data_IF_482863183443
#
_entry.id   IF_482863183443
#
_cell.length_a   1.000
_cell.length_b   1.000
_cell.length_c   1.000
_cell.angle_alpha   90.00
_cell.angle_beta   90.00
_cell.angle_gamma   90.00
#
_symmetry.space_group_name_H-M   'P 1'
#
loop_
_entity.id
_entity.type
_entity.pdbx_description
1 polymer ?
#
# COMPACT_ATOMS: atom_id res chain seq x y z
N UNK A 1 -15.02 -19.84 0.89
CA UNK A 1 -13.39 -19.58 1.43
C UNK A 1 -14.20 -18.93 2.74
N UNK A 2 -12.92 -19.56 4.08
CA UNK A 2 -13.51 -18.90 5.37
C UNK A 2 -12.39 -18.25 5.66
N UNK A 3 -11.97 -16.38 6.59
CA UNK A 3 -11.22 -16.05 6.77
C UNK A 3 -11.33 -15.28 7.97
N UNK A 4 -10.16 -15.30 8.41
CA UNK A 4 -9.97 -14.37 9.92
C UNK A 4 -8.82 -13.32 9.74
N UNK A 5 -9.39 -12.15 9.90
CA UNK A 5 -8.71 -10.87 9.67
C UNK A 5 -7.98 -10.60 11.14
N UNK A 6 -6.75 -10.84 11.36
CA UNK A 6 -6.27 -10.29 12.33
C UNK A 6 -5.66 -8.41 12.12
N UNK A 7 -5.90 -7.71 12.87
CA UNK A 7 -5.81 -6.54 12.92
C UNK A 7 -7.09 -5.38 12.28
N UNK A 8 -8.25 -4.65 12.56
CA UNK A 8 -9.45 -3.93 12.33
C UNK A 8 -9.09 -2.82 12.11
N UNK A 9 -8.06 -2.47 11.10
CA UNK A 9 -7.38 -1.24 10.54
C UNK A 9 -8.36 -0.78 9.45
N UNK A 10 -7.92 0.30 8.44
CA UNK A 10 -8.20 0.68 7.23
C UNK A 10 -7.87 -0.99 6.65
N UNK A 11 -6.92 -1.38 5.83
CA UNK A 11 -6.61 -2.34 5.42
C UNK A 11 -7.20 -3.87 6.03
N UNK A 12 -7.31 -3.96 6.98
CA UNK A 12 -7.99 -5.10 7.36
C UNK A 12 -9.49 -5.31 7.21
N UNK A 13 -10.26 -4.06 7.74
CA UNK A 13 -11.60 -4.24 7.19
C UNK A 13 -11.51 -3.81 5.80
N UNK A 14 -10.94 -2.95 5.16
CA UNK A 14 -11.46 -3.75 3.70
C UNK A 14 -11.11 -4.86 3.14
N UNK A 15 -9.87 -5.86 3.77
CA UNK A 15 -10.28 -6.90 3.26
C UNK A 15 -11.57 -7.71 3.50
N UNK A 16 -11.90 -7.52 4.83
CA UNK A 16 -13.13 -8.12 5.36
C UNK A 16 -14.46 -7.62 4.80
N UNK A 17 -14.55 -6.69 4.25
CA UNK A 17 -15.70 -5.96 3.32
C UNK A 17 -15.42 -6.71 2.17
N UNK A 18 -14.42 -6.98 1.55
CA UNK A 18 -13.70 -7.38 0.29
C UNK A 18 -14.89 -8.65 0.17
N UNK A 19 -13.98 -9.82 1.05
CA UNK A 19 -14.41 -11.19 1.01
C UNK A 19 -15.60 -11.28 1.12
N UNK A 20 -15.93 -10.83 2.21
CA UNK A 20 -17.51 -10.94 2.24
C UNK A 20 -18.51 -10.45 1.56
N UNK A 21 -18.25 -9.68 0.65
CA UNK A 21 -18.85 -8.67 -0.94
C UNK A 21 -18.44 -10.08 -2.02
N UNK A 22 -17.57 -11.02 -1.62
CA UNK A 22 -17.00 -12.01 -2.58
C UNK A 22 -18.00 -13.80 -2.30
N UNK A 23 -18.68 -13.39 -1.16
CA UNK A 23 -19.55 -14.54 -0.41
C UNK A 23 -18.53 -15.17 0.25
N UNK A 24 -17.34 -15.14 0.92
CA UNK A 24 -16.94 -15.70 1.99
C UNK A 24 -17.14 -15.68 3.20
N UNK A 25 -17.06 -16.28 4.22
CA UNK A 25 -17.11 -16.47 5.79
C UNK A 25 -16.19 -15.64 6.32
N UNK A 26 -16.17 -14.63 7.23
CA UNK A 26 -15.17 -13.52 7.61
C UNK A 26 -15.11 -13.63 9.00
N UNK A 27 -14.09 -13.37 9.74
CA UNK A 27 -14.16 -12.75 11.00
C UNK A 27 -13.15 -11.68 10.92
N UNK A 28 -13.22 -10.59 12.02
CA UNK A 28 -11.84 -10.12 12.05
C UNK A 28 -11.97 -9.55 13.81
N UNK A 29 -10.42 -9.91 14.30
CA UNK A 29 -9.92 -10.17 15.61
C UNK A 29 -9.07 -8.62 15.61
N UNK A 30 -9.28 -7.74 16.81
CA UNK A 30 -8.01 -6.79 17.01
C UNK A 30 -8.24 -7.07 18.64
N UNK A 31 -6.69 -6.63 18.98
CA UNK A 31 -6.55 -6.11 20.90
C UNK A 31 -7.60 -5.31 21.26
N UNK A 32 -7.79 -3.94 20.51
CA UNK A 32 -8.72 -2.96 20.39
C UNK A 32 -10.02 -3.13 20.18
N UNK A 33 -10.73 -3.80 21.46
CA UNK A 33 -12.36 -4.37 21.81
C UNK A 33 -13.24 -3.28 20.76
N UNK A 34 -12.85 -2.07 20.93
CA UNK A 34 -13.41 -1.04 20.20
C UNK A 34 -13.21 -1.27 18.42
N UNK A 35 -12.09 -1.41 17.93
CA UNK A 35 -11.81 -1.69 16.48
C UNK A 35 -12.31 -2.62 16.01
N UNK A 36 -12.01 -3.63 16.83
CA UNK A 36 -13.14 -5.00 16.67
C UNK A 36 -14.02 -4.84 16.62
N UNK A 37 -15.16 -4.12 17.34
CA UNK A 37 -16.68 -3.75 17.27
C UNK A 37 -16.93 -3.27 16.12
N UNK A 38 -15.97 -2.14 15.58
CA UNK A 38 -16.20 -1.16 14.93
C UNK A 38 -16.32 -2.44 13.80
N UNK A 39 -15.30 -2.84 13.28
CA UNK A 39 -15.19 -3.62 12.06
C UNK A 39 -16.17 -4.48 12.14
N UNK A 40 -16.28 -5.35 12.67
CA UNK A 40 -17.22 -6.51 13.13
C UNK A 40 -18.63 -5.73 12.64
N UNK A 41 -19.27 -4.91 13.25
CA UNK A 41 -20.57 -3.78 13.00
C UNK A 41 -21.01 -3.68 11.18
N UNK A 42 -19.92 -2.82 10.90
CA UNK A 42 -20.17 -2.83 9.42
C UNK A 42 -19.55 -3.81 8.54
N UNK A 43 -18.57 -5.05 8.99
CA UNK A 43 -18.62 -6.63 8.32
C UNK A 43 -20.02 -7.37 8.20
N UNK A 44 -20.71 -6.92 9.42
CA UNK A 44 -21.94 -7.91 9.76
C UNK A 44 -21.58 -9.73 9.64
N UNK A 45 -20.33 -9.95 10.48
CA UNK A 45 -20.01 -11.27 10.58
C UNK A 45 -20.00 -11.92 11.54
N UNK A 46 -19.78 -13.20 11.62
CA UNK A 46 -19.32 -14.06 13.03
C UNK A 46 -18.35 -14.77 13.23
N UNK A 47 -18.50 -15.80 14.23
CA UNK A 47 -17.12 -16.42 14.13
C UNK A 47 -16.73 -17.58 13.05
N UNK A 48 -15.57 -17.45 12.74
CA UNK A 48 -14.88 -18.83 12.36
C UNK A 48 -14.47 -19.82 12.71
N UNK A 49 -14.71 -20.94 12.65
CA UNK A 49 -13.94 -21.96 13.09
C UNK A 49 -13.26 -22.76 11.25
N UNK A 50 -12.10 -23.49 11.90
CA UNK A 50 -10.86 -23.53 10.74
C UNK A 50 -11.60 -22.72 9.79
N UNK A 51 -10.54 -21.66 9.62
CA UNK A 51 -10.67 -20.69 8.18
C UNK A 51 -9.48 -21.56 7.22
N UNK A 52 -9.65 -21.10 6.58
CA UNK A 52 -9.05 -21.68 5.18
C UNK A 52 -7.45 -20.82 4.84
N UNK A 53 -7.68 -19.28 5.33
CA UNK A 53 -6.72 -18.32 5.57
C UNK A 53 -7.03 -16.93 6.73
N UNK A 54 -5.69 -16.69 7.32
CA UNK A 54 -5.55 -15.88 8.59
C UNK A 54 -4.77 -14.89 7.77
N UNK A 55 -5.43 -13.74 7.79
CA UNK A 55 -4.82 -12.48 7.27
C UNK A 55 -4.78 -11.55 8.31
N UNK A 56 -2.92 -11.41 8.54
CA UNK A 56 -2.30 -10.09 9.83
C UNK A 56 -2.48 -9.10 8.65
N UNK A 57 -3.35 -8.38 9.07
CA UNK A 57 -3.52 -7.12 9.06
C UNK A 57 -2.88 -5.77 9.85
N UNK A 58 -1.72 -6.23 11.04
CA UNK A 58 -1.57 -5.75 11.94
C UNK A 58 -0.09 -4.93 11.79
N UNK A 59 0.12 -4.17 12.77
CA UNK A 59 1.93 -3.44 11.94
C UNK A 59 3.14 -4.32 12.24
N UNK A 60 3.29 -4.41 10.95
CA UNK A 60 5.19 -5.56 10.99
C UNK A 60 5.38 -5.51 11.66
N UNK A 61 5.98 -4.95 12.82
CA UNK A 61 6.18 -5.60 13.90
C UNK A 61 5.72 -6.19 14.73
N UNK A 62 4.50 -6.31 14.75
CA UNK A 62 4.06 -7.27 15.28
C UNK A 62 3.49 -8.62 14.66
N UNK A 63 3.88 -8.60 13.66
CA UNK A 63 3.91 -10.13 12.95
C UNK A 63 4.41 -11.44 13.57
N UNK A 64 5.35 -11.24 14.03
CA UNK A 64 5.71 -12.66 14.77
C UNK A 64 5.00 -13.05 15.73
N UNK A 65 4.71 -11.89 16.96
CA UNK A 65 3.78 -12.23 18.09
C UNK A 65 2.50 -12.89 17.59
N UNK A 66 2.10 -12.41 16.51
CA UNK A 66 0.70 -12.75 15.58
C UNK A 66 1.08 -14.21 15.33
N UNK A 67 2.13 -14.49 14.83
CA UNK A 67 2.21 -16.09 14.41
C UNK A 67 2.44 -16.61 15.48
N UNK A 68 3.23 -16.48 16.29
CA UNK A 68 3.25 -16.91 17.42
C UNK A 68 2.14 -17.42 18.40
N UNK A 69 1.25 -16.57 18.54
CA UNK A 69 -0.52 -16.54 18.97
C UNK A 69 -1.20 -17.81 18.00
N UNK A 70 -1.30 -17.62 16.96
CA UNK A 70 -2.11 -18.41 16.00
C UNK A 70 -1.97 -18.86 15.10
N UNK A 71 -0.63 -19.47 15.30
CA UNK A 71 -0.16 -20.70 14.39
C UNK A 71 -0.50 -21.73 14.79
N UNK A 72 -1.00 -21.97 16.01
CA UNK A 72 -1.27 -23.49 17.06
C UNK A 72 -3.01 -23.68 16.87
N UNK A 73 -3.65 -22.21 17.05
CA UNK A 73 -5.00 -22.20 16.68
C UNK A 73 -5.53 -22.53 15.74
N UNK A 74 -4.99 -22.14 14.58
CA UNK A 74 -5.39 -22.52 13.28
C UNK A 74 -4.26 -23.22 12.45
N UNK A 75 -4.33 -24.56 12.85
CA UNK A 75 -2.98 -25.47 12.38
C UNK A 75 -2.98 -25.74 10.81
N UNK A 76 -4.26 -25.34 10.30
CA UNK A 76 -4.06 -25.74 8.88
C UNK A 76 -4.21 -25.08 7.91
N UNK A 77 -4.73 -23.52 8.51
CA UNK A 77 -4.39 -22.75 7.86
C UNK A 77 -3.65 -21.96 7.13
N UNK A 78 -3.75 -21.41 6.06
CA UNK A 78 -2.64 -20.23 4.93
C UNK A 78 -2.65 -19.44 5.95
N UNK A 79 -1.52 -18.72 6.12
CA UNK A 79 -1.01 -17.25 6.60
C UNK A 79 -0.85 -16.62 5.76
N UNK A 80 -1.06 -15.32 5.64
CA UNK A 80 -0.39 -14.27 4.57
C UNK A 80 -0.31 -12.81 5.75
N UNK A 81 0.48 -12.03 5.87
CA UNK A 81 0.75 -10.47 5.88
C UNK A 81 0.51 -9.78 4.58
N UNK A 82 0.17 -8.17 5.07
CA UNK A 82 -0.51 -6.66 4.66
C UNK A 82 0.60 -6.24 4.58
N UNK A 83 2.17 -6.07 6.16
CA UNK A 83 3.06 -5.40 5.53
C UNK A 83 3.16 -4.36 4.70
N UNK A 84 4.07 -3.34 4.80
CA UNK A 84 4.86 -2.59 3.63
C UNK A 84 6.32 -2.56 3.50
N UNK A 85 6.86 -3.47 4.14
CA UNK A 85 7.69 -4.08 4.09
C UNK A 85 7.95 -6.02 4.14
N UNK A 86 8.95 -6.39 3.36
CA UNK A 86 9.33 -7.98 3.55
C UNK A 86 10.09 -8.80 4.23
N UNK A 87 11.26 -7.81 4.09
CA UNK A 87 12.64 -8.75 4.67
C UNK A 87 12.37 -9.04 6.12
N UNK A 88 11.47 -8.07 7.05
CA UNK A 88 11.55 -8.80 8.13
C UNK A 88 10.85 -9.42 8.37
N UNK A 89 9.23 -9.67 7.69
CA UNK A 89 8.38 -10.39 7.62
C UNK A 89 9.72 -11.86 7.59
N UNK A 90 9.90 -11.80 6.43
CA UNK A 90 10.32 -13.25 5.79
C UNK A 90 11.53 -13.72 7.41
N UNK A 91 12.38 -13.02 7.77
CA UNK A 91 12.99 -13.67 8.81
C UNK A 91 12.38 -13.95 9.95
N UNK A 92 11.13 -12.96 10.33
CA UNK A 92 10.45 -13.70 11.18
C UNK A 92 9.48 -14.88 10.96
N UNK A 93 8.81 -15.06 9.47
CA UNK A 93 8.33 -16.70 9.75
C UNK A 93 9.17 -17.49 9.65
N UNK A 94 10.82 -17.14 9.19
CA UNK A 94 11.74 -18.27 9.23
C UNK A 94 12.18 -19.25 10.44
N UNK A 95 11.68 -18.35 11.45
CA UNK A 95 11.71 -18.78 12.94
C UNK A 95 11.09 -19.67 13.24
N UNK A 96 10.15 -20.01 12.58
CA UNK A 96 8.99 -20.83 13.07
C UNK A 96 9.30 -22.26 12.04
N UNK A 97 10.13 -22.35 11.48
CA UNK A 97 10.38 -24.05 10.85
C UNK A 97 9.26 -24.17 9.30
N UNK A 98 8.74 -25.08 9.78
CA UNK A 98 7.54 -25.68 8.51
C UNK A 98 6.59 -24.89 8.80
N UNK A 99 6.01 -23.65 9.63
CA UNK A 99 5.56 -22.90 9.28
C UNK A 99 5.06 -22.24 8.22
N UNK A 100 6.65 -21.74 7.67
CA UNK A 100 6.68 -20.99 6.27
C UNK A 100 6.47 -21.71 5.75
N UNK A 101 5.56 -23.23 5.54
CA UNK A 101 5.66 -23.75 4.16
C UNK A 101 4.08 -22.78 4.11
N UNK A 102 3.08 -22.76 5.01
CA UNK A 102 1.91 -22.39 4.55
C UNK A 102 1.84 -20.57 5.06
N UNK A 103 3.01 -19.98 5.10
CA UNK A 103 3.12 -18.31 5.44
C UNK A 103 3.09 -17.82 3.79
N UNK A 104 2.68 -17.15 3.27
CA UNK A 104 2.74 -16.18 1.78
C UNK A 104 2.85 -14.83 2.37
N UNK A 105 4.32 -14.29 2.21
CA UNK A 105 3.71 -12.80 2.34
C UNK A 105 3.57 -12.09 1.55
N UNK A 106 2.54 -10.80 2.03
CA UNK A 106 2.29 -10.29 1.13
C UNK A 106 2.55 -8.39 1.19
N UNK A 107 1.82 -7.64 0.24
CA UNK A 107 1.66 -6.06 0.16
C UNK A 107 0.54 -5.93 -0.78
N UNK A 108 -0.30 -5.62 -0.47
CA UNK A 108 -1.21 -4.56 -1.40
C UNK A 108 -0.89 -3.54 -1.67
N UNK A 109 -0.76 -2.98 -2.61
CA UNK A 109 -0.60 -1.61 -3.19
C UNK A 109 -1.58 -0.61 -3.37
N UNK A 110 -2.16 -0.53 -1.82
CA UNK A 110 -3.24 0.39 -2.12
C UNK A 110 -3.16 0.89 -0.10
N UNK A 111 -3.80 2.45 -0.66
CA UNK A 111 -4.24 2.86 0.64
C UNK A 111 -4.89 4.20 0.67
N UNK A 112 -5.04 5.06 2.00
CA UNK A 112 -5.86 6.19 1.90
C UNK A 112 -5.15 7.04 3.09
N UNK A 113 -5.04 8.49 3.03
CA UNK A 113 -4.71 9.22 4.04
C UNK A 113 -5.67 9.35 5.73
N UNK A 114 -6.30 8.03 5.70
CA UNK A 114 -7.81 8.16 6.72
C UNK A 114 -7.34 7.28 7.24
N UNK A 115 -7.24 6.90 8.62
CA UNK A 115 -7.24 5.59 10.02
C UNK A 115 -8.28 4.77 9.67
N UNK A 116 -8.16 3.76 10.40
CA UNK A 116 -9.55 3.02 10.95
C UNK A 116 -10.22 2.22 10.15
N UNK A 117 -11.16 1.92 11.00
CA UNK A 117 -12.35 1.17 10.16
C UNK A 117 -13.64 1.80 9.46
N UNK A 118 -13.09 3.17 9.96
CA UNK A 118 -14.35 4.29 9.01
C UNK A 118 -13.47 4.56 7.99
N UNK A 119 -12.49 4.75 7.57
CA UNK A 119 -11.85 4.71 6.42
C UNK A 119 -12.13 3.52 5.16
N UNK A 120 -12.23 2.35 5.83
CA UNK A 120 -12.97 1.05 4.85
C UNK A 120 -13.68 0.96 3.79
N UNK A 121 -13.32 0.76 3.05
CA UNK A 121 -13.85 -0.01 1.45
C UNK A 121 -13.46 -1.30 1.05
N UNK A 122 -15.14 -2.02 0.58
CA UNK A 122 -15.06 -3.12 -0.08
C UNK A 122 -14.42 -3.39 -1.84
N UNK A 123 -14.21 -2.03 -2.06
CA UNK A 123 -13.45 -2.00 -3.09
C UNK A 123 -12.08 -1.31 -3.23
N UNK A 124 -11.64 -0.87 -2.31
CA UNK A 124 -9.85 -0.62 -1.87
C UNK A 124 -9.30 -0.80 -2.71
N UNK A 125 -9.21 -2.41 -3.18
CA UNK A 125 -8.17 -2.87 -3.99
C UNK A 125 -8.52 -2.93 -5.82
N UNK A 126 -9.88 -2.59 -6.02
CA UNK A 126 -9.86 -3.22 -7.40
C UNK A 126 -9.20 -2.46 -8.50
N UNK A 127 -8.78 -3.41 -8.98
CA UNK A 127 -7.33 -2.88 -10.14
C UNK A 127 -6.44 -2.58 -9.81
N UNK A 128 -6.40 -2.53 -8.38
CA UNK A 128 -4.78 -2.27 -7.49
C UNK A 128 -3.90 -3.89 -8.16
N UNK A 129 -2.34 -3.40 -7.58
CA UNK A 129 -1.08 -4.32 -7.89
C UNK A 129 -1.36 -4.80 -5.89
N UNK A 130 -1.16 -5.93 -6.22
CA UNK A 130 -1.00 -6.58 -5.11
C UNK A 130 -0.15 -7.83 -4.86
N UNK A 131 1.52 -7.08 -4.41
CA UNK A 131 2.30 -7.73 -4.06
C UNK A 131 2.61 -9.33 -3.41
N UNK A 132 2.65 -10.32 -4.00
CA UNK A 132 3.01 -11.71 -3.35
C UNK A 132 4.78 -12.00 -3.95
N UNK A 133 5.40 -12.29 -2.65
CA UNK A 133 6.73 -12.53 -2.00
C UNK A 133 7.15 -13.89 -1.59
N UNK A 134 6.66 -14.91 -2.32
CA UNK A 134 7.01 -16.45 -1.97
C UNK A 134 8.03 -16.68 -1.11
N UNK A 135 8.08 -16.97 0.12
CA UNK A 135 9.52 -17.62 0.73
C UNK A 135 9.51 -18.86 -0.37
N UNK A 136 10.58 -19.16 -0.02
CA UNK A 136 11.50 -20.72 -0.68
C UNK A 136 10.63 -21.64 -0.64
N UNK A 137 10.37 -22.06 1.25
CA UNK A 137 9.05 -22.66 1.52
C UNK A 137 7.81 -22.71 1.48
N UNK A 138 7.41 -22.13 0.74
CA UNK A 138 5.80 -21.41 0.39
C UNK A 138 5.36 -22.13 0.00
N UNK A 139 4.27 -23.42 0.41
CA UNK A 139 3.64 -24.31 -0.51
C UNK A 139 2.76 -23.96 -1.89
N UNK A 140 2.97 -24.46 -2.80
CA UNK A 140 2.17 -24.35 -4.08
C UNK A 140 0.37 -24.10 -4.13
N UNK A 141 -0.27 -24.56 -2.78
CA UNK A 141 -1.18 -24.50 -2.57
C UNK A 141 -1.80 -23.34 -1.79
N UNK A 142 -0.73 -22.74 -0.93
CA UNK A 142 -1.09 -21.50 0.14
C UNK A 142 -0.79 -20.60 -1.25
N UNK A 143 -0.06 -20.48 -2.07
CA UNK A 143 0.37 -19.24 -3.25
C UNK A 143 -0.99 -19.62 -3.92
N UNK A 144 -1.74 -20.36 -4.20
CA UNK A 144 -2.66 -20.92 -5.30
C UNK A 144 -4.35 -20.24 -4.07
N UNK A 145 -4.23 -20.15 -2.78
CA UNK A 145 -5.24 -19.71 -2.50
C UNK A 145 -5.15 -18.27 -2.14
N UNK A 146 -4.27 -17.61 -1.70
CA UNK A 146 -3.71 -16.60 -1.92
C UNK A 146 -3.97 -15.77 -3.03
N UNK A 147 -3.49 -16.44 -4.43
CA UNK A 147 -3.98 -15.65 -5.60
C UNK A 147 -5.46 -15.48 -6.09
N UNK A 148 -5.85 -16.75 -5.50
CA UNK A 148 -7.25 -16.21 -5.42
C UNK A 148 -8.10 -15.57 -4.85
N UNK A 149 -7.55 -15.24 -3.64
CA UNK A 149 -8.11 -14.10 -2.45
C UNK A 149 -7.83 -12.78 -3.33
N UNK A 150 -6.49 -12.48 -3.38
CA UNK A 150 -6.27 -11.38 -4.33
C UNK A 150 -7.29 -10.92 -5.32
N UNK A 151 -7.30 -11.83 -6.53
CA UNK A 151 -8.03 -11.89 -8.17
C UNK A 151 -9.76 -11.81 -7.27
N UNK A 152 -10.23 -12.49 -6.19
CA UNK A 152 -11.47 -12.21 -5.66
C UNK A 152 -11.75 -10.81 -4.85
N UNK A 153 -10.76 -9.92 -4.76
CA UNK A 153 -10.54 -8.58 -4.10
C UNK A 153 -10.48 -7.58 -5.50
N UNK A 154 -10.59 -8.05 -6.64
CA UNK A 154 -10.65 -7.37 -8.05
C UNK A 154 -8.73 -6.72 -8.17
N UNK A 155 -8.05 -7.12 -7.36
CA UNK A 155 -6.71 -6.69 -7.21
C UNK A 155 -5.98 -7.48 -8.56
N UNK A 156 -4.69 -7.25 -8.66
CA UNK A 156 -3.81 -7.88 -9.72
C UNK A 156 -2.66 -8.40 -9.06
N UNK A 157 -2.33 -9.84 -8.79
CA UNK A 157 -0.87 -10.15 -8.27
C UNK A 157 0.65 -9.67 -8.76
N UNK A 158 1.07 -9.50 -8.14
CA UNK A 158 2.46 -9.28 -9.02
C UNK A 158 3.35 -9.98 -8.00
N UNK A 159 3.93 -10.93 -8.54
CA UNK A 159 5.32 -12.21 -8.20
C UNK A 159 6.59 -11.06 -8.00
N UNK A 160 7.01 -11.21 -6.78
CA UNK A 160 8.67 -10.38 -6.98
C UNK A 160 9.26 -11.41 -5.62
N UNK A 161 10.34 -11.23 -5.65
CA UNK A 161 11.28 -11.82 -4.57
C UNK A 161 11.57 -10.45 -3.31
N UNK A 162 11.75 -11.09 -1.90
CA UNK A 162 11.60 -10.05 -1.06
C UNK A 162 12.59 -9.09 -0.84
N UNK A 163 13.83 -9.34 -1.32
CA UNK A 163 14.37 -8.21 -1.94
C UNK A 163 14.25 -6.95 -2.78
N UNK A 164 13.95 -7.28 -3.89
CA UNK A 164 13.74 -6.67 -5.14
C UNK A 164 12.20 -5.87 -4.46
N UNK A 165 11.10 -6.90 -3.68
CA UNK A 165 10.21 -5.73 -3.44
C UNK A 165 10.35 -4.47 -2.22
N UNK A 166 11.47 -4.43 -1.50
CA UNK A 166 11.75 -3.45 -0.12
C UNK A 166 12.28 -2.66 -1.17
N UNK A 167 13.65 -2.75 -2.03
CA UNK A 167 14.04 -2.43 -3.04
C UNK A 167 13.46 -0.79 -3.84
N UNK A 168 12.10 -1.64 -4.59
CA UNK A 168 11.34 -1.24 -5.11
C UNK A 168 10.27 -0.39 -4.36
N UNK A 169 10.10 -0.79 -3.20
CA UNK A 169 8.67 0.15 -2.33
C UNK A 169 9.82 1.28 -1.75
N UNK A 170 10.78 1.20 -1.85
CA UNK A 170 12.35 2.41 -0.98
C UNK A 170 11.88 3.59 -2.23
N UNK A 171 12.11 3.08 -3.29
CA UNK A 171 12.26 4.17 -4.51
C UNK A 171 10.58 4.72 -4.73
N UNK A 172 9.87 4.01 -5.19
CA UNK A 172 8.78 4.59 -5.42
C UNK A 172 7.39 4.73 -4.13
N UNK A 173 8.02 4.42 -2.95
CA UNK A 173 7.04 5.13 -1.93
C UNK A 173 7.59 5.54 -1.25
N UNK A 174 8.51 5.02 -0.24
CA UNK A 174 8.97 5.36 0.98
C UNK A 174 9.95 6.67 0.97
N UNK A 175 11.00 6.79 -0.29
CA UNK A 175 11.70 8.16 -0.83
C UNK A 175 10.67 9.10 -0.95
N UNK A 176 9.64 8.73 -1.49
CA UNK A 176 8.58 10.11 -1.90
C UNK A 176 7.94 10.81 -0.86
N UNK A 177 7.72 9.53 0.56
CA UNK A 177 7.14 9.86 1.79
C UNK A 177 8.12 10.93 2.39
N UNK A 178 9.48 10.39 2.42
CA UNK A 178 10.57 11.15 3.13
C UNK A 178 10.57 13.20 2.51
N UNK A 179 10.81 12.91 1.04
CA UNK A 179 10.45 14.29 0.51
C UNK A 179 9.92 14.98 0.05
N UNK A 180 8.51 14.61 0.65
CA UNK A 180 6.87 14.51 0.53
C UNK A 180 7.00 15.90 2.06
N UNK A 181 7.21 14.87 2.86
CA UNK A 181 7.83 15.20 4.63
C UNK A 181 8.48 16.53 4.80
N UNK A 182 9.92 16.45 3.99
CA UNK A 182 10.86 17.28 4.54
C UNK A 182 10.33 18.73 3.20
N UNK A 183 10.22 18.86 2.30
CA UNK A 183 9.15 19.59 1.66
C UNK A 183 8.18 20.58 2.62
N UNK A 184 7.15 19.68 3.40
CA UNK A 184 5.66 19.95 3.76
C UNK A 184 6.58 21.05 5.11
N UNK A 185 7.58 20.57 5.93
CA UNK A 185 8.49 20.99 6.87
C UNK A 185 8.73 22.37 6.66
N UNK A 186 9.27 22.78 5.20
CA UNK A 186 9.52 24.14 4.87
C UNK A 186 8.49 25.10 5.05
N UNK A 187 7.23 24.58 5.21
CA UNK A 187 5.97 25.70 5.36
C UNK A 187 5.47 25.88 6.98
N UNK A 188 6.47 24.91 7.56
CA UNK A 188 5.49 25.33 9.19
C UNK A 188 5.73 26.79 9.96
N UNK A 189 6.97 27.34 9.02
CA UNK A 189 7.75 28.39 10.17
C UNK A 189 6.59 29.57 8.98
N UNK A 190 5.86 29.53 8.23
CA UNK A 190 5.12 30.59 7.54
C UNK A 190 4.30 30.79 7.91
N UNK A 191 3.78 32.22 7.77
CA UNK A 191 2.78 32.93 8.11
C UNK A 191 1.36 32.32 6.78
N UNK A 192 -0.04 33.00 7.84
CA UNK A 192 -1.05 31.98 6.40
C UNK A 192 -1.34 33.18 5.26
N UNK A 193 -0.69 34.38 5.50
CA UNK A 193 -0.92 35.12 4.14
C UNK A 193 0.24 34.52 3.23
N UNK A 194 1.16 34.31 3.34
CA UNK A 194 2.46 33.46 2.36
C UNK A 194 1.54 32.11 2.01
N UNK A 195 1.58 31.42 3.27
CA UNK A 195 0.87 30.37 2.37
C UNK A 195 -0.74 30.37 1.65
N UNK A 196 -1.49 31.49 1.57
CA UNK A 196 -2.58 32.08 0.81
C UNK A 196 -2.03 31.71 -0.25
N UNK A 197 -0.98 31.79 -0.92
CA UNK A 197 -0.51 31.37 -2.45
C UNK A 197 0.04 30.28 -2.79
N UNK A 198 -0.45 29.20 -2.20
CA UNK A 198 -0.18 27.82 -1.88
C UNK A 198 -0.96 27.32 -3.40
N UNK A 199 -0.34 26.85 -4.28
CA UNK A 199 -1.15 26.13 -5.57
C UNK A 199 -1.19 24.87 -5.66
N UNK A 200 -2.00 24.14 -6.56
CA UNK A 200 -1.89 22.80 -6.61
C UNK A 200 -0.67 21.98 -6.73
N UNK A 201 0.44 22.60 -6.97
CA UNK A 201 1.86 22.09 -7.06
C UNK A 201 2.17 22.00 -5.83
N UNK A 202 2.33 22.62 -4.71
CA UNK A 202 2.82 22.18 -3.19
C UNK A 202 1.42 21.39 -2.87
N UNK A 203 0.32 21.47 -2.84
CA UNK A 203 -0.56 20.65 -2.47
C UNK A 203 -0.74 19.37 -2.72
N UNK A 204 -0.02 18.79 -4.00
CA UNK A 204 0.05 17.23 -4.90
C UNK A 204 1.53 17.12 -4.11
N UNK A 205 2.66 17.88 -4.03
CA UNK A 205 3.70 17.47 -3.49
C UNK A 205 3.55 17.19 -2.10
N UNK A 206 3.15 17.62 -1.50
CA UNK A 206 3.37 17.56 0.32
C UNK A 206 1.89 16.94 0.73
N UNK A 207 0.80 16.53 -0.29
CA UNK A 207 -0.58 15.76 0.44
C UNK A 207 0.10 14.52 1.48
N UNK A 208 0.97 13.37 0.66
CA UNK A 208 1.05 12.54 1.44
C UNK A 208 1.94 12.83 2.44
N UNK A 209 2.50 14.03 2.86
CA UNK A 209 3.06 14.40 4.19
C UNK A 209 1.94 14.51 5.58
N UNK A 210 0.69 14.38 5.42
CA UNK A 210 -0.50 14.55 6.24
C UNK A 210 -0.70 13.10 6.67
N UNK A 211 0.41 11.65 6.15
CA UNK A 211 0.24 10.58 6.45
C UNK A 211 0.52 10.73 8.01
N UNK A 212 -0.18 9.25 8.96
CA UNK A 212 0.18 9.09 10.19
C UNK A 212 1.69 9.07 10.46
N UNK A 213 2.48 9.69 11.13
CA UNK A 213 3.69 9.60 11.36
C UNK A 213 4.53 8.52 12.04
N UNK A 214 3.66 7.71 12.87
CA UNK A 214 3.87 6.49 13.95
C UNK A 214 4.35 5.46 12.83
N UNK A 215 3.06 5.07 12.04
CA UNK A 215 2.82 3.72 10.80
C UNK A 215 4.27 4.66 10.63
N UNK A 216 4.60 5.45 9.43
CA UNK A 216 5.70 5.71 8.75
C UNK A 216 7.27 5.64 9.44
N UNK A 217 7.07 6.10 10.64
CA UNK A 217 8.62 5.66 11.50
C UNK A 217 8.87 4.44 11.32
N UNK A 218 7.52 3.36 11.98
CA UNK A 218 8.25 1.80 11.60
C UNK A 218 8.36 1.46 10.44
N UNK A 219 7.66 1.74 9.09
CA UNK A 219 7.88 1.37 7.74
C UNK A 219 9.20 1.66 7.35
N UNK A 220 9.76 2.92 7.67
CA UNK A 220 11.06 3.56 6.91
C UNK A 220 11.90 3.21 7.71
N UNK A 221 11.79 2.76 8.93
CA UNK A 221 12.97 1.89 10.29
C UNK A 221 13.36 0.59 9.40
N UNK A 222 11.98 0.03 9.67
CA UNK A 222 12.11 -1.42 8.96
C UNK A 222 12.81 -1.73 7.33
N UNK A 223 12.43 -0.61 6.54
CA UNK A 223 12.56 -0.69 5.48
C UNK A 223 14.14 0.48 5.19
N UNK A 224 15.38 0.57 6.41
CA UNK A 224 16.22 1.73 6.08
C UNK A 224 17.27 1.48 5.14
N UNK A 225 17.33 0.48 5.35
CA UNK A 225 18.67 -0.20 4.19
C UNK A 225 18.69 0.06 3.03
N UNK A 226 17.60 -0.41 2.59
CA UNK A 226 17.24 -0.36 1.16
C UNK A 226 16.98 1.80 0.38
N UNK A 227 16.42 2.26 1.35
CA UNK A 227 16.20 3.83 1.20
C UNK A 227 17.54 4.35 2.06
N UNK A 228 18.28 4.57 2.37
CA UNK A 228 19.62 4.92 2.80
C UNK A 228 20.29 5.40 1.68
N UNK A 229 20.70 4.35 0.37
CA UNK A 229 21.29 4.82 -0.82
C UNK A 229 20.66 5.91 -1.36
N UNK A 230 19.58 5.63 -1.53
CA UNK A 230 18.47 6.31 -2.16
C UNK A 230 18.74 7.82 -1.93
N UNK A 231 18.73 7.96 -0.38
CA UNK A 231 18.59 9.40 -0.09
C UNK A 231 19.66 9.88 -0.08
N UNK A 232 21.45 9.33 0.17
CA UNK A 232 22.64 9.76 -0.36
C UNK A 232 22.44 9.82 -1.56
N UNK A 233 21.74 8.79 -2.66
CA UNK A 233 21.59 9.47 -4.42
C UNK A 233 21.04 11.01 -4.43
N UNK A 234 20.08 11.03 -3.54
CA UNK A 234 18.87 12.58 -3.49
C UNK A 234 20.14 13.49 -3.06
N UNK A 235 20.55 13.40 -2.10
CA UNK A 235 21.37 14.43 -1.39
C UNK A 235 22.22 14.64 -2.07
N UNK A 236 23.33 13.85 -2.87
CA UNK A 236 23.90 14.33 -3.69
C UNK A 236 23.95 15.46 -5.22
N UNK A 237 22.25 15.05 -5.41
CA UNK A 237 22.18 15.17 -6.77
C UNK A 237 21.06 16.94 -6.41
N UNK A 238 21.06 17.02 -5.19
CA UNK A 238 20.43 18.36 -4.42
C UNK A 238 21.67 18.89 -4.42
N UNK A 239 23.06 18.77 -4.13
CA UNK A 239 24.00 19.45 -3.84
C UNK A 239 24.80 19.95 -5.17
N UNK A 240 24.92 18.81 -5.75
CA UNK A 240 25.53 19.08 -7.46
C UNK A 240 24.32 20.34 -7.70
N UNK A 241 23.24 20.42 -7.70
CA UNK A 241 22.33 21.51 -7.82
C UNK A 241 22.79 22.67 -7.45
N UNK A 242 22.90 22.82 -5.73
CA UNK A 242 23.70 24.41 -5.17
C UNK A 242 24.50 24.52 -5.46
N UNK A 243 25.61 23.18 -5.88
CA UNK A 243 26.85 24.12 -6.43
C UNK A 243 27.05 24.93 -7.95
N UNK A 244 26.47 23.84 -8.96
CA UNK A 244 26.61 24.51 -10.30
C UNK A 244 24.95 24.83 -10.71
N UNK A 245 23.82 25.27 -9.99
CA UNK A 245 22.81 25.87 -10.42
C UNK A 245 22.30 25.11 -11.80
N UNK A 246 22.89 24.61 -12.12
CA UNK A 246 22.15 23.43 -13.17
C UNK A 246 20.73 22.66 -13.35
N UNK A 247 19.66 23.69 -13.29
CA UNK A 247 18.19 23.46 -13.18
C UNK A 247 17.61 23.31 -14.56
N UNK A 248 18.12 23.45 -15.63
CA UNK A 248 17.96 22.72 -17.17
C UNK A 248 18.26 21.38 -16.95
N UNK A 249 19.77 20.76 -17.00
CA UNK A 249 19.53 19.16 -16.71
C UNK A 249 18.82 18.62 -15.73
N UNK A 250 18.14 19.16 -14.02
CA UNK A 250 17.38 18.83 -13.00
C UNK A 250 16.07 18.50 -14.10
N UNK A 251 15.93 19.48 -14.34
CA UNK A 251 14.15 19.67 -15.56
C UNK A 251 14.03 18.50 -15.99
N UNK A 252 15.03 18.30 -17.38
CA UNK A 252 15.01 17.44 -18.47
C UNK A 252 14.69 16.27 -17.77
N UNK A 253 15.70 15.83 -16.49
CA UNK A 253 16.30 14.84 -16.14
C UNK A 253 14.67 14.05 -15.28
N UNK A 254 14.29 15.00 -14.73
CA UNK A 254 12.82 15.18 -13.98
C UNK A 254 11.77 14.60 -14.65
N UNK A 255 11.77 15.66 -15.90
CA UNK A 255 10.61 15.39 -17.16
C UNK A 255 10.88 13.97 -17.64
N UNK A 256 11.82 13.58 -17.98
CA UNK A 256 12.23 11.85 -18.31
C UNK A 256 11.56 10.66 -17.37
N UNK A 257 12.02 10.86 -16.02
CA UNK A 257 11.22 9.93 -15.06
C UNK A 257 10.28 10.20 -15.15
N UNK A 258 9.53 11.30 -15.37
CA UNK A 258 8.04 11.43 -15.24
C UNK A 258 7.26 10.49 -16.28
N UNK A 259 8.43 10.73 -17.40
CA UNK A 259 7.79 10.03 -18.74
C UNK A 259 7.94 8.49 -18.84
N UNK A 260 8.51 8.01 -17.98
CA UNK A 260 8.89 6.25 -17.57
C UNK A 260 7.64 5.60 -16.88
N UNK A 261 7.00 6.65 -15.87
CA UNK A 261 6.30 6.13 -14.98
C UNK A 261 4.51 5.57 -16.33
N UNK A 262 4.06 4.65 -16.02
CA UNK A 262 2.70 4.30 -16.43
C UNK A 262 1.60 5.31 -16.19
N UNK A 263 0.85 5.40 -17.18
CA UNK A 263 -0.52 6.91 -17.89
C UNK A 263 -1.54 6.37 -16.87
N UNK A 264 -2.35 7.15 -16.28
CA UNK A 264 -3.68 7.19 -15.78
C UNK A 264 -4.39 5.33 -15.81
N UNK A 265 -4.73 4.72 -15.48
CA UNK A 265 -4.74 3.08 -15.35
C UNK A 265 -3.82 3.04 -15.94
N UNK A 266 -2.57 2.71 -15.55
CA UNK A 266 -1.44 1.85 -15.74
C UNK A 266 -1.77 1.54 -17.33
N UNK A 267 -2.22 2.41 -18.26
CA UNK A 267 -1.78 2.07 -19.68
C UNK A 267 0.27 2.56 -20.17
N UNK A 268 0.48 1.98 -21.34
CA UNK A 268 1.61 2.80 -21.82
C UNK A 268 1.42 4.24 -21.68
N UNK A 269 2.71 4.65 -21.19
CA UNK A 269 2.81 6.33 -21.63
C UNK A 269 2.38 6.86 -22.95
N UNK A 270 1.02 7.54 -23.22
CA UNK A 270 0.68 8.16 -24.40
C UNK A 270 1.12 9.17 -24.25
N UNK A 271 1.45 9.87 -25.03
CA UNK A 271 1.55 11.09 -25.77
C UNK A 271 0.24 11.90 -25.56
N UNK A 272 -0.04 12.15 -24.59
CA UNK A 272 -1.77 13.40 -25.33
C UNK A 272 -1.32 14.04 -25.60
N UNK A 273 -2.05 14.61 -26.52
CA UNK A 273 -2.48 15.48 -27.11
C UNK A 273 -3.31 16.02 -27.01
N UNK A 274 -3.21 17.73 -26.35
CA UNK A 274 -4.67 18.02 -26.00
C UNK A 274 -5.29 18.16 -27.28
N UNK A 275 -6.47 17.85 -27.63
CA UNK A 275 -7.52 18.22 -28.47
C UNK A 275 -8.39 19.07 -28.12
N UNK A 276 -8.50 20.62 -28.07
CA UNK A 276 -9.80 21.44 -27.80
C UNK A 276 -10.85 21.05 -28.53
N UNK A 277 -12.06 20.97 -28.22
CA UNK A 277 -13.12 20.74 -28.57
C UNK A 277 -14.08 21.85 -27.73
N UNK A 278 -14.47 22.71 -28.78
CA UNK A 278 -15.56 23.82 -28.33
C UNK A 278 -17.19 23.16 -28.32
N UNK A 279 -17.23 23.12 -27.27
CA UNK A 279 -19.12 22.10 -27.24
C UNK A 279 -19.62 23.57 -26.50
N UNK A 280 -21.04 23.78 -27.27
CA UNK A 280 -22.22 24.72 -27.21
C UNK A 280 -22.78 24.32 -25.57
N UNK A 281 -23.25 25.46 -25.08
CA UNK A 281 -23.71 24.33 -23.98
C UNK A 281 -25.56 24.64 -24.38
N UNK A 282 -25.29 23.21 -24.46
CA UNK A 282 -26.93 22.70 -25.50
C UNK A 282 -26.71 21.15 -24.20
N UNK A 283 -28.12 20.69 -24.34
CA UNK A 283 -28.56 19.82 -23.51
C UNK A 283 -27.81 18.36 -24.84
N UNK A 284 -27.03 17.06 -24.22
CA UNK A 284 -26.31 16.08 -24.73
C UNK A 284 -25.10 16.36 -26.45
N UNK A 285 -24.43 17.47 -26.28
CA UNK A 285 -23.40 17.93 -27.27
C UNK A 285 -22.18 17.25 -26.38
N UNK A 286 -21.96 16.81 -25.20
CA UNK A 286 -20.80 15.64 -24.68
C UNK A 286 -21.18 14.74 -25.38
N UNK A 287 -22.34 14.09 -25.01
CA UNK A 287 -22.82 12.55 -25.33
C UNK A 287 -22.34 12.52 -27.11
N UNK A 288 -23.09 13.25 -27.96
CA UNK A 288 -22.35 13.46 -29.20
C UNK A 288 -21.28 12.93 -29.82
N UNK A 289 -20.08 13.79 -28.84
CA UNK A 289 -18.78 13.50 -28.76
C UNK A 289 -18.31 12.29 -28.89
N UNK A 290 -18.83 11.43 -28.38
CA UNK A 290 -18.42 10.03 -28.29
C UNK A 290 -18.95 8.84 -29.10
N UNK A 291 -20.27 9.78 -29.76
CA UNK A 291 -21.11 8.65 -30.61
C UNK A 291 -20.51 8.85 -32.65
#
# INVERSE_FOLDING_TARGET
MKVVVIGAGLIGTSIALGVKRAGAEVELIDLDGRAEKLANDLVSNGKVSDPDLVVIATPTSSVHRVIEEFKDIYPKSTFIDIGSTKTKVKVDVQTFGDFSKRFVPTHPMAGREVDGAEGAQSDLFQGKTWVVTPLEESAPESLKLVSELIESLGARVKVMEVAEHDQVVALVSHLPQIISSLLAAQLDTRNSEELSLAGSGVLDTTRIAGSNPDLWREILNLNKEALLPLLKNFQKDLSTLIDNFDVERVLNEGRKGRQSLPGKHRSASRNYQYLPVVLEDKPNQLAALFD
#
